data_IF_655502769783
#
_entry.id   IF_655502769783
#
_cell.length_a   1.000
_cell.length_b   1.000
_cell.length_c   1.000
_cell.angle_alpha   90.00
_cell.angle_beta   90.00
_cell.angle_gamma   90.00
#
_symmetry.space_group_name_H-M   'P 1'
#
loop_
_entity.id
_entity.type
_entity.pdbx_description
1 polymer ?
#
# COMPACT_ATOMS: atom_id res chain seq x y z
N UNK A 1 -15.46 21.18 -25.84
CA UNK A 1 -17.28 21.98 -25.64
C UNK A 1 -16.73 22.77 -24.51
N UNK A 2 -16.62 24.25 -24.07
CA UNK A 2 -16.42 24.91 -23.21
C UNK A 2 -17.73 25.47 -21.93
N UNK A 3 -18.01 24.31 -21.00
CA UNK A 3 -18.74 24.47 -20.15
C UNK A 3 -18.98 25.70 -19.63
N UNK A 4 -19.30 26.60 -19.97
CA UNK A 4 -19.49 28.15 -19.47
C UNK A 4 -19.95 27.94 -18.33
N UNK A 5 -19.67 28.80 -17.06
CA UNK A 5 -20.00 29.08 -15.49
C UNK A 5 -21.29 30.26 -15.91
N UNK A 6 -22.31 29.63 -15.24
CA UNK A 6 -23.65 30.66 -15.48
C UNK A 6 -22.97 31.41 -14.65
N UNK A 7 -23.55 32.72 -15.30
CA UNK A 7 -23.29 34.02 -14.19
C UNK A 7 -24.20 34.27 -12.74
N UNK A 8 -23.41 34.71 -11.86
CA UNK A 8 -24.10 34.05 -10.67
C UNK A 8 -24.05 35.39 -9.35
N UNK A 9 -23.97 36.47 -9.74
CA UNK A 9 -23.79 37.84 -8.94
C UNK A 9 -25.12 38.15 -8.27
N UNK A 10 -26.02 37.54 -8.37
CA UNK A 10 -27.13 37.84 -7.41
C UNK A 10 -27.06 36.49 -6.45
N UNK A 11 -26.63 35.14 -6.68
CA UNK A 11 -26.55 34.12 -5.61
C UNK A 11 -25.81 34.73 -4.53
N UNK A 12 -24.52 35.35 -5.58
CA UNK A 12 -23.37 35.94 -4.30
C UNK A 12 -23.78 36.81 -3.35
N UNK A 13 -24.62 37.78 -3.59
CA UNK A 13 -25.03 38.92 -2.97
C UNK A 13 -26.24 38.41 -1.65
N UNK A 14 -26.60 37.28 -2.28
CA UNK A 14 -27.86 36.76 -1.11
C UNK A 14 -27.06 35.78 -0.20
N UNK A 15 -25.88 35.06 -0.26
CA UNK A 15 -24.97 34.18 0.06
C UNK A 15 -24.48 34.79 0.97
N UNK A 16 -23.67 36.29 0.66
CA UNK A 16 -22.69 36.81 1.87
C UNK A 16 -23.65 37.59 2.94
N UNK A 17 -24.72 38.10 2.54
CA UNK A 17 -26.09 38.81 3.25
C UNK A 17 -26.36 37.47 4.92
N UNK A 18 -26.63 36.52 4.10
CA UNK A 18 -27.23 35.23 4.64
C UNK A 18 -26.30 35.07 6.19
N UNK A 19 -25.17 35.29 5.98
CA UNK A 19 -24.37 34.88 7.53
C UNK A 19 -24.22 36.20 8.45
N UNK A 20 -24.24 37.13 8.26
CA UNK A 20 -24.35 38.40 8.56
C UNK A 20 -25.86 38.67 9.46
N UNK A 21 -26.78 38.25 8.48
CA UNK A 21 -28.13 38.11 9.29
C UNK A 21 -28.45 36.50 10.25
N UNK A 22 -27.91 35.48 9.85
CA UNK A 22 -27.56 34.35 10.86
C UNK A 22 -27.04 35.20 12.17
N UNK A 23 -25.72 35.91 12.44
CA UNK A 23 -24.85 35.92 13.27
C UNK A 23 -26.22 37.40 14.25
N UNK A 24 -26.99 37.50 13.67
CA UNK A 24 -27.62 38.52 14.15
C UNK A 24 -28.79 38.31 15.22
N UNK A 25 -29.58 36.92 14.99
CA UNK A 25 -29.86 35.95 15.97
C UNK A 25 -30.37 35.68 17.16
N UNK A 26 -30.73 36.18 18.17
CA UNK A 26 -30.33 35.86 19.54
C UNK A 26 -31.75 34.55 19.85
N UNK A 27 -31.68 34.23 19.93
CA UNK A 27 -33.30 32.95 20.29
C UNK A 27 -33.76 32.72 21.47
N UNK A 28 -34.17 34.20 22.06
CA UNK A 28 -34.76 34.22 23.18
C UNK A 28 -35.95 34.37 23.74
N UNK A 29 -36.47 33.64 22.54
CA UNK A 29 -38.35 34.32 22.46
C UNK A 29 -39.25 33.29 21.47
N UNK A 30 -40.06 33.00 21.28
CA UNK A 30 -40.70 32.17 21.05
C UNK A 30 -41.50 32.93 19.54
N UNK A 31 -41.24 34.22 19.38
CA UNK A 31 -41.38 34.43 17.95
C UNK A 31 -39.83 34.88 17.11
N UNK A 32 -38.97 35.14 18.14
CA UNK A 32 -37.72 34.94 17.08
C UNK A 32 -37.16 33.56 16.98
N UNK A 33 -37.54 32.22 17.44
CA UNK A 33 -37.53 31.04 17.10
C UNK A 33 -38.55 30.84 16.13
N UNK A 34 -39.77 31.37 15.86
CA UNK A 34 -40.18 30.90 14.77
C UNK A 34 -39.61 32.09 13.32
N UNK A 35 -38.97 33.01 13.61
CA UNK A 35 -38.55 34.00 12.67
C UNK A 35 -37.10 33.47 11.89
N UNK A 36 -36.82 32.62 13.37
CA UNK A 36 -35.21 32.29 12.51
C UNK A 36 -35.56 31.15 11.98
N UNK A 37 -36.44 29.70 12.19
CA UNK A 37 -37.19 28.17 11.40
C UNK A 37 -37.46 29.28 9.80
N UNK A 38 -37.76 30.51 10.00
CA UNK A 38 -38.37 30.73 8.46
C UNK A 38 -37.26 31.33 7.52
N UNK A 39 -36.67 32.38 8.48
CA UNK A 39 -35.19 32.43 7.31
C UNK A 39 -34.28 31.10 7.06
N UNK A 40 -34.20 30.03 8.19
CA UNK A 40 -33.86 28.68 7.83
C UNK A 40 -34.21 27.80 6.58
N UNK A 41 -35.49 28.02 6.43
CA UNK A 41 -36.25 27.51 5.16
C UNK A 41 -35.78 28.45 4.13
N UNK A 42 -35.37 29.18 3.99
CA UNK A 42 -35.20 30.54 3.02
C UNK A 42 -33.83 29.91 2.76
N UNK A 43 -33.07 30.06 3.38
CA UNK A 43 -31.32 29.42 2.97
C UNK A 43 -31.46 28.06 2.40
N UNK A 44 -32.08 27.01 2.51
CA UNK A 44 -32.44 25.72 2.51
C UNK A 44 -32.99 25.81 0.81
N UNK A 45 -33.77 27.03 0.27
CA UNK A 45 -34.26 27.51 -0.96
C UNK A 45 -33.08 28.08 -1.69
N UNK A 46 -32.39 28.73 -1.26
CA UNK A 46 -31.32 29.62 -1.74
C UNK A 46 -30.16 27.98 -2.02
N UNK A 47 -30.08 27.26 -1.29
CA UNK A 47 -29.23 26.10 -1.46
C UNK A 47 -29.60 24.99 -2.61
N UNK A 48 -31.18 25.11 -2.76
CA UNK A 48 -31.62 24.18 -3.70
C UNK A 48 -31.48 25.07 -5.01
N UNK A 49 -31.44 26.05 -5.01
CA UNK A 49 -31.43 26.90 -6.31
C UNK A 49 -30.04 26.98 -7.08
N UNK A 50 -28.74 26.87 -6.21
CA UNK A 50 -27.65 26.79 -6.31
C UNK A 50 -27.41 25.41 -6.88
N UNK A 51 -27.90 24.26 -6.47
CA UNK A 51 -27.39 22.89 -6.66
C UNK A 51 -28.38 22.47 -8.41
N UNK A 52 -29.35 23.02 -8.26
CA UNK A 52 -30.33 23.43 -9.67
C UNK A 52 -29.54 23.88 -10.50
N UNK A 53 -28.38 24.52 -10.30
CA UNK A 53 -28.11 25.57 -11.35
C UNK A 53 -26.42 25.19 -12.05
N UNK A 54 -26.01 24.51 -10.61
CA UNK A 54 -24.29 23.68 -10.55
C UNK A 54 -24.80 22.35 -11.08
N UNK A 55 -25.45 21.51 -10.12
CA UNK A 55 -25.48 20.45 -10.64
C UNK A 55 -25.45 19.24 -12.14
N UNK A 56 -26.38 19.95 -12.84
CA UNK A 56 -25.94 19.73 -14.16
C UNK A 56 -24.70 19.77 -14.88
N UNK A 57 -23.90 21.10 -14.98
CA UNK A 57 -22.67 21.34 -14.95
C UNK A 57 -21.66 20.62 -14.30
N UNK A 58 -21.55 20.17 -12.98
CA UNK A 58 -20.85 19.27 -12.71
C UNK A 58 -21.09 17.75 -12.65
N UNK A 59 -22.52 17.19 -12.95
CA UNK A 59 -22.75 15.86 -13.52
C UNK A 59 -22.29 15.84 -15.28
N UNK A 60 -22.13 16.97 -16.04
CA UNK A 60 -21.59 16.71 -17.31
C UNK A 60 -20.08 16.87 -17.42
N UNK A 61 -19.52 17.45 -16.45
CA UNK A 61 -18.42 17.26 -16.39
C UNK A 61 -17.34 15.99 -15.88
N UNK A 62 -18.13 15.42 -14.50
CA UNK A 62 -18.30 14.37 -14.00
C UNK A 62 -18.30 13.27 -15.37
N UNK A 63 -19.47 13.50 -16.26
CA UNK A 63 -19.77 12.15 -17.12
C UNK A 63 -18.49 12.05 -17.83
N UNK A 64 -18.13 13.61 -18.41
CA UNK A 64 -16.78 13.73 -19.32
C UNK A 64 -15.54 13.17 -18.83
N UNK A 65 -14.76 13.00 -17.82
CA UNK A 65 -13.67 13.07 -17.13
C UNK A 65 -14.26 11.36 -16.68
N UNK A 66 -15.36 10.76 -16.43
CA UNK A 66 -15.08 9.06 -16.36
C UNK A 66 -15.33 8.60 -17.55
N UNK A 67 -15.98 9.07 -18.53
CA UNK A 67 -15.29 8.71 -19.85
C UNK A 67 -13.61 8.78 -20.44
N UNK A 68 -13.22 9.50 -20.15
CA UNK A 68 -12.01 10.03 -20.52
C UNK A 68 -11.26 9.07 -19.82
N UNK A 69 -11.34 8.84 -18.31
CA UNK A 69 -10.76 7.80 -17.66
C UNK A 69 -10.92 6.51 -17.81
N UNK A 70 -12.09 6.01 -18.55
CA UNK A 70 -12.09 4.51 -18.55
C UNK A 70 -11.59 4.26 -20.05
N UNK A 71 -11.89 5.67 -21.11
CA UNK A 71 -11.16 5.36 -22.62
C UNK A 71 -9.72 4.86 -22.15
N UNK A 72 -9.33 5.55 -21.01
CA UNK A 72 -7.89 5.92 -20.90
C UNK A 72 -7.44 4.53 -20.16
N UNK A 73 -8.14 4.10 -19.07
CA UNK A 73 -7.52 2.44 -18.74
C UNK A 73 -8.05 1.40 -19.33
N UNK A 74 -9.19 1.17 -20.37
CA UNK A 74 -9.38 0.27 -21.52
C UNK A 74 -7.93 0.25 -22.26
N UNK A 75 -7.01 1.10 -22.56
CA UNK A 75 -6.11 1.09 -23.69
C UNK A 75 -4.89 0.54 -22.85
N UNK A 76 -4.87 1.29 -21.50
CA UNK A 76 -3.54 1.06 -20.59
C UNK A 76 -3.61 -0.18 -19.65
N UNK A 77 -4.80 -1.13 -19.71
CA UNK A 77 -4.94 -2.52 -19.12
C UNK A 77 -3.75 -3.60 -19.83
N UNK A 78 -4.36 -3.50 -21.13
CA UNK A 78 -3.78 -4.32 -21.97
C UNK A 78 -2.31 -4.40 -21.59
N UNK A 79 -1.61 -2.71 -21.90
CA UNK A 79 -0.08 -2.65 -21.80
C UNK A 79 0.08 -3.09 -20.11
N UNK A 80 -0.55 -2.68 -19.29
CA UNK A 80 0.21 -2.95 -17.63
C UNK A 80 0.07 -4.55 -17.38
N UNK A 81 -0.75 -5.36 -18.12
CA UNK A 81 -0.72 -6.70 -18.09
C UNK A 81 0.67 -7.48 -18.83
N UNK A 82 0.74 -6.84 -20.04
CA UNK A 82 2.18 -7.40 -21.07
C UNK A 82 3.14 -7.19 -20.28
N UNK A 83 2.95 -6.02 -19.14
CA UNK A 83 4.27 -5.64 -18.42
C UNK A 83 4.69 -6.33 -17.70
N UNK A 84 3.09 -6.79 -16.74
CA UNK A 84 3.37 -7.68 -15.36
C UNK A 84 4.20 -8.66 -16.11
N UNK A 85 3.57 -9.33 -17.39
CA UNK A 85 3.65 -10.93 -17.66
C UNK A 85 5.73 -10.61 -18.18
N UNK A 86 5.61 -10.06 -18.86
CA UNK A 86 7.65 -9.73 -19.14
C UNK A 86 8.36 -9.91 -17.80
N UNK A 87 8.23 -8.92 -17.11
CA UNK A 87 8.85 -8.76 -15.73
C UNK A 87 8.49 -9.77 -14.98
N UNK A 88 7.57 -10.89 -14.76
CA UNK A 88 7.33 -12.07 -14.38
C UNK A 88 8.29 -12.60 -14.60
N UNK A 89 8.07 -12.89 -16.24
CA UNK A 89 9.09 -13.75 -17.03
C UNK A 89 10.34 -13.50 -16.82
N UNK A 90 11.17 -12.09 -16.66
CA UNK A 90 12.38 -11.89 -16.79
C UNK A 90 12.84 -12.08 -15.40
N UNK A 91 11.95 -12.04 -14.09
CA UNK A 91 12.27 -12.19 -13.07
C UNK A 91 12.33 -14.15 -12.56
N UNK A 92 11.42 -14.29 -13.16
CA UNK A 92 11.57 -16.27 -12.75
C UNK A 92 13.30 -16.66 -14.01
N UNK A 93 13.31 -15.81 -15.11
CA UNK A 93 14.72 -16.46 -15.43
C UNK A 93 15.99 -16.37 -14.69
N UNK A 94 15.81 -15.16 -14.33
CA UNK A 94 16.98 -14.04 -13.20
C UNK A 94 16.87 -15.43 -12.17
N UNK A 95 16.08 -15.98 -11.23
CA UNK A 95 15.97 -16.86 -10.29
C UNK A 95 16.64 -18.13 -11.10
N UNK A 96 16.20 -18.44 -11.95
CA UNK A 96 16.79 -19.74 -12.25
C UNK A 96 17.91 -20.07 -12.75
N UNK A 97 18.55 -18.73 -13.32
CA UNK A 97 20.16 -18.88 -13.74
C UNK A 97 20.82 -18.07 -12.86
N UNK A 98 20.34 -17.44 -11.70
CA UNK A 98 21.19 -17.49 -10.29
C UNK A 98 20.91 -19.10 -9.54
N UNK A 99 20.51 -19.58 -9.49
CA UNK A 99 20.17 -20.90 -9.04
C UNK A 99 21.34 -21.76 -10.20
N UNK A 100 20.97 -22.08 -10.86
CA UNK A 100 22.41 -22.49 -12.34
C UNK A 100 23.69 -22.28 -11.70
N UNK A 101 23.65 -20.90 -11.35
CA UNK A 101 25.17 -20.27 -11.27
C UNK A 101 25.55 -21.08 -9.87
N UNK A 102 24.44 -20.95 -8.61
CA UNK A 102 24.74 -21.53 -7.60
C UNK A 102 25.53 -22.74 -7.62
N UNK A 103 24.45 -23.84 -8.22
CA UNK A 103 25.03 -25.20 -8.16
C UNK A 103 25.75 -25.59 -8.61
N UNK A 104 26.27 -25.18 -9.85
CA UNK A 104 27.69 -25.09 -10.74
C UNK A 104 28.89 -24.80 -9.72
N UNK A 105 28.80 -23.21 -9.27
CA UNK A 105 29.33 -22.74 -7.92
C UNK A 105 29.55 -24.17 -7.05
N UNK A 106 28.66 -24.28 -6.62
CA UNK A 106 28.65 -25.74 -5.67
C UNK A 106 29.52 -26.93 -6.53
N UNK A 107 29.12 -27.38 -7.34
CA UNK A 107 29.62 -28.54 -7.64
C UNK A 107 31.43 -28.61 -8.27
N UNK A 108 31.83 -27.37 -8.92
CA UNK A 108 33.24 -26.72 -9.09
C UNK A 108 33.81 -26.88 -7.72
N UNK A 109 33.18 -26.17 -6.73
CA UNK A 109 33.50 -25.82 -4.99
C UNK A 109 34.12 -27.53 -4.39
N UNK A 110 32.80 -28.12 -4.79
CA UNK A 110 33.16 -29.80 -4.48
C UNK A 110 33.82 -30.61 -5.12
N UNK A 111 34.06 -30.32 -6.52
CA UNK A 111 35.50 -31.02 -7.31
C UNK A 111 36.52 -30.32 -6.65
N UNK A 112 36.81 -28.94 -6.65
CA UNK A 112 38.16 -28.50 -6.24
C UNK A 112 38.31 -29.23 -4.64
N UNK A 113 37.59 -29.19 -3.73
CA UNK A 113 37.51 -29.84 -2.28
C UNK A 113 38.44 -30.94 -2.58
N UNK A 114 37.52 -31.78 -3.22
CA UNK A 114 38.19 -33.48 -3.56
C UNK A 114 39.38 -33.36 -4.41
N UNK A 115 39.70 -32.87 -4.91
CA UNK A 115 41.16 -32.40 -5.72
C UNK A 115 42.03 -32.10 -4.37
N UNK A 116 41.97 -31.33 -3.79
CA UNK A 116 42.96 -31.10 -2.06
C UNK A 116 42.92 -31.92 -1.56
N UNK A 117 42.11 -32.78 -1.19
CA UNK A 117 42.02 -33.54 -0.48
C UNK A 117 42.81 -35.10 -0.92
N UNK A 118 42.54 -35.29 -2.30
CA UNK A 118 43.45 -36.09 -2.90
C UNK A 118 44.98 -35.83 -3.23
N UNK A 119 45.29 -34.52 -3.42
CA UNK A 119 46.81 -33.95 -3.02
C UNK A 119 47.45 -34.52 -1.92
N UNK A 120 46.64 -33.74 -0.92
CA UNK A 120 46.99 -34.09 0.36
C UNK A 120 47.13 -35.38 0.99
N UNK A 121 45.95 -36.32 0.56
CA UNK A 121 46.53 -37.66 0.89
C UNK A 121 47.72 -38.24 0.09
N UNK A 122 48.03 -38.21 -1.07
CA UNK A 122 49.06 -38.54 -2.02
C UNK A 122 50.59 -37.90 -1.11
N UNK A 123 50.21 -36.58 -0.50
CA UNK A 123 51.60 -35.87 0.30
C UNK A 123 51.63 -36.68 1.29
N UNK A 124 50.62 -37.03 2.19
CA UNK A 124 50.69 -37.94 3.70
C UNK A 124 51.32 -39.22 3.18
N UNK A 125 51.07 -39.49 2.12
CA UNK A 125 51.85 -41.52 1.51
C UNK A 125 52.82 -41.38 1.22
N UNK A 126 53.28 -40.19 0.52
CA UNK A 126 54.76 -39.82 0.35
C UNK A 126 55.64 -39.53 1.27
N UNK A 127 54.93 -39.04 2.81
CA UNK A 127 55.72 -39.12 3.51
C UNK A 127 56.14 -40.28 4.27
N UNK A 128 54.56 -40.71 4.53
CA UNK A 128 54.55 -42.65 4.93
C UNK A 128 55.67 -42.96 4.43
N UNK A 129 55.85 -43.09 3.39
CA UNK A 129 56.93 -44.00 2.49
C UNK A 129 58.04 -43.28 2.94
N UNK A 130 58.90 -42.40 3.24
CA UNK A 130 59.63 -41.51 4.14
C UNK A 130 60.17 -41.66 5.22
N UNK A 131 58.74 -42.43 6.15
CA UNK A 131 59.35 -42.83 7.42
C UNK A 131 59.29 -41.53 8.39
N UNK A 132 58.52 -40.28 7.79
CA UNK A 132 58.43 -38.71 8.23
C UNK A 132 56.67 -39.09 8.99
N UNK A 133 57.01 -39.62 10.26
CA UNK A 133 55.27 -39.68 10.95
C UNK A 133 54.70 -38.31 11.62
N UNK A 134 55.93 -36.98 11.75
CA UNK A 134 55.55 -36.04 12.63
C UNK A 134 54.67 -35.18 11.06
N UNK A 135 55.38 -35.51 10.43
CA UNK A 135 54.62 -34.57 9.12
C UNK A 135 53.39 -34.78 8.41
N UNK A 136 53.31 -36.61 8.57
CA UNK A 136 52.26 -37.20 8.67
C UNK A 136 50.80 -36.72 9.43
N UNK A 137 51.45 -36.70 10.43
CA UNK A 137 50.37 -36.09 11.53
C UNK A 137 50.06 -34.57 11.40
N UNK A 138 50.76 -33.80 11.12
CA UNK A 138 50.59 -32.53 10.77
C UNK A 138 49.87 -32.83 9.34
N UNK A 139 49.90 -33.31 8.33
CA UNK A 139 49.48 -32.84 6.82
C UNK A 139 47.84 -33.66 7.35
N UNK A 140 47.89 -34.47 8.24
CA UNK A 140 46.44 -35.08 8.50
C UNK A 140 45.31 -34.07 9.54
N UNK A 141 45.80 -33.42 10.54
CA UNK A 141 45.13 -32.47 11.33
C UNK A 141 44.80 -31.38 10.92
N UNK A 142 45.53 -30.60 9.61
CA UNK A 142 45.20 -29.73 8.63
C UNK A 142 43.70 -29.63 8.42
N UNK A 143 43.16 -28.86 8.53
CA UNK A 143 41.39 -29.20 7.78
C UNK A 143 42.31 -28.49 6.08
N UNK A 144 41.07 -29.33 5.18
CA UNK A 144 41.43 -28.90 3.75
C UNK A 144 40.03 -27.96 3.44
N UNK A 145 41.09 -26.38 2.98
CA UNK A 145 40.40 -25.33 2.85
C UNK A 145 40.75 -25.26 1.28
N UNK A 146 39.63 -25.44 0.51
CA UNK A 146 40.18 -24.96 -0.99
C UNK A 146 39.24 -23.85 -0.90
N UNK A 147 40.00 -22.66 -1.99
CA UNK A 147 39.50 -21.52 -1.95
C UNK A 147 38.08 -20.85 -2.96
N UNK A 148 37.52 -20.38 -2.82
CA UNK A 148 35.94 -20.27 -3.25
C UNK A 148 35.88 -19.69 -4.30
N UNK A 149 34.85 -21.12 -4.97
CA UNK A 149 34.80 -20.56 -6.55
C UNK A 149 33.45 -19.74 -7.23
N UNK A 150 33.56 -18.30 -7.35
CA UNK A 150 32.36 -17.72 -7.78
C UNK A 150 32.39 -17.68 -8.93
N UNK A 151 31.05 -17.96 -9.75
CA UNK A 151 31.38 -17.33 -11.58
C UNK A 151 30.72 -16.07 -11.28
N UNK A 152 30.87 -15.25 -12.66
CA UNK A 152 30.53 -13.99 -12.87
C UNK A 152 28.91 -14.21 -12.97
N UNK A 153 27.79 -13.60 -12.77
CA UNK A 153 26.45 -13.32 -13.57
C UNK A 153 26.56 -13.23 -14.96
N UNK A 154 25.72 -14.22 -15.39
CA UNK A 154 25.27 -14.15 -16.91
C UNK A 154 23.96 -13.34 -17.44
N UNK A 155 23.50 -12.93 -16.27
CA UNK A 155 22.07 -12.15 -17.20
C UNK A 155 22.87 -10.48 -17.44
N UNK A 156 22.23 -10.34 -17.98
CA UNK A 156 22.57 -9.07 -19.10
C UNK A 156 22.11 -8.29 -18.11
N UNK A 157 22.74 -6.90 -18.03
CA UNK A 157 22.15 -5.78 -17.10
C UNK A 157 21.35 -5.11 -18.46
N UNK A 158 20.52 -4.78 -18.49
CA UNK A 158 19.49 -3.79 -19.35
C UNK A 158 19.54 -2.46 -18.38
N UNK A 159 20.26 -1.38 -19.45
CA UNK A 159 20.00 0.17 -18.92
C UNK A 159 17.93 0.27 -18.92
N UNK A 160 18.04 1.00 -17.71
CA UNK A 160 16.69 1.21 -16.96
C UNK A 160 15.70 0.14 -16.76
N UNK A 161 16.46 -0.84 -16.40
CA UNK A 161 15.71 -1.89 -15.73
C UNK A 161 16.54 -2.35 -14.51
N UNK A 162 15.71 -1.83 -13.12
CA UNK A 162 16.23 -2.19 -11.96
C UNK A 162 15.62 -3.14 -11.13
N UNK A 163 16.52 -4.08 -10.42
CA UNK A 163 15.89 -5.26 -9.95
C UNK A 163 16.06 -4.82 -8.28
N UNK A 164 14.35 -4.86 -7.65
CA UNK A 164 14.28 -4.24 -6.18
C UNK A 164 13.85 -5.56 -5.77
N UNK A 165 14.38 -6.03 -4.52
CA UNK A 165 13.64 -7.09 -3.65
C UNK A 165 12.52 -6.42 -2.64
N UNK A 166 11.31 -7.29 -2.88
CA UNK A 166 9.77 -6.93 -2.40
C UNK A 166 10.07 -7.88 -0.87
N UNK A 167 9.58 -7.54 0.24
CA UNK A 167 9.80 -8.61 0.99
C UNK A 167 9.00 -8.68 1.28
N UNK A 168 7.80 -9.81 1.60
CA UNK A 168 6.31 -10.13 1.43
C UNK A 168 6.39 -10.58 2.95
N UNK A 169 5.13 -11.26 3.80
CA UNK A 169 5.15 -11.43 4.86
C UNK A 169 3.44 -12.04 4.57
N UNK A 170 3.39 -13.61 5.47
CA UNK A 170 2.11 -14.16 5.61
C UNK A 170 1.69 -14.15 6.87
N UNK A 171 0.38 -13.99 7.89
CA UNK A 171 0.11 -13.90 9.22
C UNK A 171 0.16 -15.39 8.60
N UNK A 172 1.06 -16.11 10.20
CA UNK A 172 0.78 -17.26 10.09
C UNK A 172 -0.13 -17.96 12.14
N UNK A 173 -0.27 -16.77 12.22
CA UNK A 173 -1.10 -17.15 13.84
C UNK A 173 -1.72 -15.30 14.23
N UNK A 174 -2.41 -14.72 13.83
CA UNK A 174 -3.50 -13.61 14.03
C UNK A 174 -3.37 -13.50 15.86
N UNK A 175 -3.48 -14.46 16.39
CA UNK A 175 -3.22 -14.28 17.99
C UNK A 175 -2.47 -14.27 18.64
N UNK A 176 -1.11 -13.87 17.93
CA UNK A 176 0.52 -13.85 18.56
C UNK A 176 0.77 -12.08 18.09
N UNK A 177 0.08 -11.77 17.03
CA UNK A 177 0.29 -10.18 16.54
C UNK A 177 -0.05 -9.59 17.98
N UNK A 178 1.26 -8.90 18.43
CA UNK A 178 0.96 -7.62 19.49
C UNK A 178 -0.06 -6.07 19.19
N UNK A 179 -0.36 -6.24 20.23
CA UNK A 179 -1.90 -5.30 19.82
C UNK A 179 -1.34 -3.61 19.13
N UNK A 180 -0.06 -3.54 19.63
CA UNK A 180 0.27 -2.57 18.25
C UNK A 180 -0.09 -2.45 16.82
N UNK A 181 -0.16 -3.43 16.44
CA UNK A 181 -0.49 -3.98 14.66
C UNK A 181 -1.44 -4.54 14.84
N UNK A 182 -2.16 -4.64 15.83
CA UNK A 182 -4.04 -4.68 15.09
C UNK A 182 -4.46 -3.37 15.31
N UNK A 183 -5.73 -3.51 14.35
CA UNK A 183 -6.66 -1.88 14.34
C UNK A 183 -7.71 -2.47 14.57
N UNK A 184 -8.10 -1.44 15.61
CA UNK A 184 -9.89 -1.46 15.80
C UNK A 184 -10.63 -1.36 15.03
N UNK A 185 -11.89 -2.11 14.82
CA UNK A 185 -13.11 -1.96 13.96
C UNK A 185 -13.88 -1.08 14.18
N UNK A 186 -13.29 0.84 14.60
CA UNK A 186 -14.46 1.89 14.42
C UNK A 186 -15.96 1.83 13.77
N UNK A 187 -16.02 0.84 12.74
CA UNK A 187 -17.78 0.54 11.70
C UNK A 187 -18.01 -0.22 12.78
N UNK A 188 -17.76 -1.33 13.40
CA UNK A 188 -18.46 -2.32 13.92
C UNK A 188 -19.02 -1.46 15.42
N UNK A 189 -18.20 -1.11 16.18
CA UNK A 189 -18.45 0.02 17.54
C UNK A 189 -18.95 0.68 17.14
N UNK A 190 -18.88 1.67 16.07
CA UNK A 190 -20.15 2.58 15.50
C UNK A 190 -21.39 2.34 15.53
N UNK A 191 -21.76 1.05 14.90
CA UNK A 191 -22.97 0.00 15.07
C UNK A 191 -23.93 -0.11 15.99
N UNK A 192 -22.83 -0.52 17.38
CA UNK A 192 -23.44 -1.03 18.07
C UNK A 192 -23.47 0.23 19.24
N UNK A 193 -22.96 1.26 19.52
CA UNK A 193 -23.37 2.38 19.93
C UNK A 193 -24.76 3.27 19.01
N UNK A 194 -24.74 2.85 17.93
CA UNK A 194 -25.81 3.69 17.65
C UNK A 194 -27.19 2.89 17.84
N UNK A 195 -27.05 1.38 18.09
CA UNK A 195 -28.44 0.36 18.38
C UNK A 195 -28.78 0.73 19.57
N UNK A 196 -27.40 0.48 20.89
CA UNK A 196 -27.15 0.17 21.69
C UNK A 196 -27.73 2.35 22.79
N UNK A 197 -27.11 2.48 21.98
CA UNK A 197 -27.10 4.40 22.70
C UNK A 197 -26.18 4.00 24.07
N UNK A 198 -26.82 4.78 25.01
CA UNK A 198 -26.56 4.96 26.27
C UNK A 198 -26.27 3.38 27.07
N UNK A 199 -26.81 2.54 26.10
CA UNK A 199 -26.46 0.90 27.22
C UNK A 199 -25.62 0.56 26.65
N UNK A 200 -24.78 1.66 25.99
CA UNK A 200 -23.46 0.64 25.08
C UNK A 200 -22.23 0.50 26.64
N UNK A 201 -22.09 -1.09 26.73
CA UNK A 201 -20.85 -1.18 27.67
C UNK A 201 -19.66 -1.93 26.56
N UNK A 202 -18.83 -0.96 26.12
CA UNK A 202 -18.07 -1.70 25.60
C UNK A 202 -16.72 -0.84 25.86
N UNK A 203 -16.04 -1.73 26.93
CA UNK A 203 -14.46 -1.16 27.37
C UNK A 203 -13.47 -0.32 26.61
N UNK A 204 -13.36 0.68 27.23
CA UNK A 204 -12.98 2.00 26.17
C UNK A 204 -13.20 2.93 25.56
N UNK A 205 -14.88 2.50 25.50
CA UNK A 205 -15.59 3.81 24.39
C UNK A 205 -16.12 4.45 24.95
N UNK A 206 -16.48 6.00 25.17
CA UNK A 206 -17.17 6.70 25.93
C UNK A 206 -18.31 6.83 24.58
N UNK A 207 -19.56 7.17 24.86
CA UNK A 207 -20.23 7.20 24.38
C UNK A 207 -21.42 8.72 24.80
N UNK A 208 -21.53 9.68 23.91
CA UNK A 208 -22.31 10.97 24.39
C UNK A 208 -23.08 11.18 22.69
N UNK A 209 -24.59 12.02 23.36
CA UNK A 209 -25.21 11.84 22.37
C UNK A 209 -25.61 14.17 22.29
N UNK A 210 -25.64 14.04 21.16
CA UNK A 210 -25.63 15.70 20.80
C UNK A 210 -26.66 16.25 19.88
N UNK A 211 -27.58 17.42 19.95
CA UNK A 211 -28.77 17.37 18.84
C UNK A 211 -28.67 18.10 17.88
N UNK A 212 -28.59 17.61 16.53
CA UNK A 212 -28.80 18.91 15.51
C UNK A 212 -30.08 19.10 14.99
N UNK A 213 -29.92 20.61 15.09
CA UNK A 213 -31.23 20.08 14.04
C UNK A 213 -31.24 20.42 12.72
N UNK A 214 -31.95 19.88 12.15
CA UNK A 214 -31.92 19.65 10.82
C UNK A 214 -33.69 20.18 10.25
N UNK A 215 -33.10 21.01 9.19
CA UNK A 215 -34.35 21.78 7.91
C UNK A 215 -34.64 20.69 6.63
N UNK A 216 -35.56 20.52 6.44
CA UNK A 216 -35.78 19.91 4.98
C UNK A 216 -36.35 21.32 4.20
N UNK A 217 -35.73 21.14 2.93
CA UNK A 217 -36.46 22.40 2.12
C UNK A 217 -35.98 21.52 0.92
#
# INVERSE_FOLDING_TARGET
>A
MTTAIPETTEIVQKTESAIEEAKGYQIDSPVVYEAAGLFLKGLKGIQKQINETFDPVVKSAYAAHKEAVKAKKKHMEPLNKAEAIVKDKIGTYAVAEEKKRRDEERILQEAARKQEEEARLKEAEEAEARGDTETVEEILETPVVAPPVVLASVTPKVEGISYTTIWKFRIKNPAGIPDKYKLIDEVKIGKIVKAMKDQTNIPGVEVYSEQSVRARG
#
